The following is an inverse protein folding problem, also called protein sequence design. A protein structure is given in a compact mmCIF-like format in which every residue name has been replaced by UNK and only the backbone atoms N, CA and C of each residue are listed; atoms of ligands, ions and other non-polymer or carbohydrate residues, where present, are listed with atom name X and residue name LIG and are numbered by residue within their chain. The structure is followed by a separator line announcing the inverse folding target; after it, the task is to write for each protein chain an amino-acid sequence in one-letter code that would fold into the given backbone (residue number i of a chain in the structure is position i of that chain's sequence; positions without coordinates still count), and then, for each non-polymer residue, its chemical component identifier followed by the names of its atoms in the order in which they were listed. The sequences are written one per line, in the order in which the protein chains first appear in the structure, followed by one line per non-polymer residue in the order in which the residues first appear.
data_IF_989705249497
#
_entry.id   IF_989705249497
#
_cell.length_a   1.000
_cell.length_b   1.000
_cell.length_c   1.000
_cell.angle_alpha   90.00
_cell.angle_beta   90.00
_cell.angle_gamma   90.00
#
_symmetry.space_group_name_H-M   'P 1'
#
loop_
_entity.id
_entity.type
_entity.pdbx_description
1 polymer ?
#
# COMPACT_ATOMS: atom_id res chain seq x y z
N UNK A 1 -27.40 -12.85 -4.81
CA UNK A 1 -26.33 -12.71 -5.19
C UNK A 1 -25.39 -11.91 -6.35
N UNK A 2 -24.24 -11.53 -6.81
CA UNK A 2 -23.99 -10.43 -7.59
C UNK A 2 -24.86 -10.78 -9.06
N UNK A 3 -24.92 -11.92 -9.06
CA UNK A 3 -26.07 -11.81 -10.59
C UNK A 3 -27.02 -11.38 -10.90
N UNK A 4 -27.80 -11.40 -9.46
CA UNK A 4 -29.09 -11.13 -9.71
C UNK A 4 -29.07 -9.24 -9.35
N UNK A 5 -28.05 -8.59 -9.18
CA UNK A 5 -27.66 -7.06 -9.17
C UNK A 5 -27.18 -6.86 -10.60
N UNK A 6 -26.56 -7.33 -11.07
CA UNK A 6 -26.08 -7.52 -12.29
C UNK A 6 -26.34 -6.45 -13.44
N UNK A 7 -27.55 -6.67 -13.57
CA UNK A 7 -28.32 -5.87 -14.64
C UNK A 7 -28.62 -4.13 -14.11
N UNK A 8 -28.90 -4.52 -12.84
CA UNK A 8 -29.20 -2.71 -12.14
C UNK A 8 -27.70 -2.45 -12.36
N UNK A 9 -26.75 -2.91 -11.94
CA UNK A 9 -25.38 -2.21 -11.49
C UNK A 9 -24.85 -1.76 -13.56
N UNK A 10 -24.94 -2.88 -14.59
CA UNK A 10 -25.18 -2.30 -15.79
C UNK A 10 -25.55 -0.81 -16.33
N UNK A 11 -27.19 -0.84 -15.73
CA UNK A 11 -27.88 0.40 -16.40
C UNK A 11 -27.06 1.64 -15.59
N UNK A 12 -26.22 1.29 -14.48
CA UNK A 12 -25.99 2.98 -13.65
C UNK A 12 -24.52 3.07 -14.42
N UNK A 13 -23.67 1.85 -15.01
CA UNK A 13 -22.43 1.75 -15.65
C UNK A 13 -22.43 2.26 -16.76
N UNK A 14 -23.63 2.47 -17.39
CA UNK A 14 -24.19 2.39 -19.18
C UNK A 14 -24.55 4.48 -18.70
N UNK A 15 -24.58 4.90 -17.50
CA UNK A 15 -25.03 6.39 -17.44
C UNK A 15 -26.54 6.31 -17.20
N UNK A 16 -27.13 5.45 -16.95
CA UNK A 16 -28.56 6.16 -16.65
C UNK A 16 -28.40 6.89 -14.98
N UNK A 17 -29.70 8.21 -15.47
CA UNK A 17 -29.71 9.01 -14.49
C UNK A 17 -30.27 9.17 -13.24
N UNK A 18 -30.95 7.64 -13.24
CA UNK A 18 -32.22 8.01 -12.12
C UNK A 18 -31.84 6.97 -10.99
N UNK A 19 -32.19 7.29 -9.91
CA UNK A 19 -31.78 6.37 -8.66
C UNK A 19 -32.24 4.48 -8.83
N UNK A 20 -31.71 3.89 -9.05
CA UNK A 20 -31.38 2.71 -9.04
C UNK A 20 -31.42 2.02 -7.99
N UNK A 21 -30.04 2.18 -7.57
CA UNK A 21 -29.80 1.00 -6.24
C UNK A 21 -29.39 1.85 -4.80
N UNK A 22 -29.52 3.31 -5.29
CA UNK A 22 -28.62 4.33 -4.10
C UNK A 22 -29.57 5.50 -4.37
N UNK A 23 -29.80 6.11 -3.22
CA UNK A 23 -30.52 7.88 -3.23
C UNK A 23 -29.75 8.43 -3.67
N UNK A 24 -28.21 8.33 -3.44
CA UNK A 24 -27.33 9.35 -4.43
C UNK A 24 -26.50 8.89 -5.55
N UNK A 25 -26.19 9.98 -6.41
CA UNK A 25 -25.86 9.14 -7.91
C UNK A 25 -24.10 8.50 -7.30
N UNK A 26 -24.05 7.24 -8.28
CA UNK A 26 -22.84 6.46 -8.27
C UNK A 26 -21.80 7.55 -9.06
N UNK A 27 -20.67 7.73 -8.68
CA UNK A 27 -19.61 8.01 -9.38
C UNK A 27 -18.27 7.33 -9.88
N UNK A 28 -18.43 6.57 -9.29
CA UNK A 28 -17.07 5.60 -9.08
C UNK A 28 -17.33 3.99 -9.13
N UNK A 29 -16.82 3.18 -9.76
CA UNK A 29 -17.17 1.50 -9.79
C UNK A 29 -15.84 1.08 -8.69
N UNK A 30 -15.45 -0.33 -8.12
CA UNK A 30 -15.06 -0.62 -8.07
C UNK A 30 -14.35 -2.38 -8.55
N UNK A 31 -13.77 -2.51 -9.05
CA UNK A 31 -13.39 -3.70 -9.61
C UNK A 31 -13.00 -5.28 -9.01
N UNK A 32 -13.92 -5.60 -8.09
CA UNK A 32 -13.57 -6.90 -7.46
C UNK A 32 -12.70 -8.03 -8.20
N UNK A 33 -12.16 -8.57 -7.04
CA UNK A 33 -11.05 -9.45 -7.31
C UNK A 33 -11.87 -10.79 -7.68
N UNK A 34 -12.83 -10.79 -7.27
CA UNK A 34 -13.95 -12.12 -7.26
C UNK A 34 -14.72 -11.71 -8.63
N UNK A 35 -14.46 -12.86 -9.38
CA UNK A 35 -15.74 -13.00 -10.70
C UNK A 35 -17.01 -13.71 -11.08
N UNK A 36 -17.92 -12.84 -12.03
CA UNK A 36 -18.69 -13.40 -12.40
C UNK A 36 -18.98 -13.80 -14.02
N UNK A 37 -18.99 -15.05 -14.42
CA UNK A 37 -18.30 -15.60 -15.74
C UNK A 37 -17.43 -15.11 -16.15
N UNK A 38 -16.64 -14.99 -15.71
CA UNK A 38 -14.54 -15.03 -16.00
C UNK A 38 -14.35 -13.34 -16.20
N UNK A 39 -15.97 -12.44 -15.48
CA UNK A 39 -15.40 -11.00 -15.81
C UNK A 39 -15.42 -10.37 -13.93
N UNK A 40 -14.09 -9.09 -14.05
CA UNK A 40 -14.73 -8.97 -12.67
C UNK A 40 -15.81 -8.59 -12.20
N UNK A 41 -16.27 -8.51 -10.94
CA UNK A 41 -17.49 -7.76 -10.73
C UNK A 41 -17.37 -6.49 -10.70
N UNK A 42 -18.48 -5.83 -10.95
CA UNK A 42 -18.43 -4.49 -10.49
C UNK A 42 -19.38 -4.18 -9.28
N UNK A 43 -18.68 -3.01 -8.70
CA UNK A 43 -19.09 -3.13 -7.33
C UNK A 43 -19.35 -1.47 -6.84
N UNK A 44 -20.44 -0.94 -6.84
CA UNK A 44 -20.92 0.61 -6.96
C UNK A 44 -19.84 1.44 -5.46
N UNK A 45 -19.33 2.27 -6.08
CA UNK A 45 -18.17 2.55 -5.12
C UNK A 45 -18.45 4.44 -4.29
N UNK A 46 -19.25 4.58 -3.51
CA UNK A 46 -19.80 5.52 -2.80
C UNK A 46 -19.39 6.80 -1.49
N UNK A 47 -19.54 7.66 -1.48
CA UNK A 47 -18.83 8.60 -0.11
C UNK A 47 -18.95 7.84 1.18
N UNK A 48 -20.19 6.71 1.78
CA UNK A 48 -20.75 6.47 2.54
C UNK A 48 -19.89 5.31 3.16
N UNK A 49 -19.83 4.28 1.77
CA UNK A 49 -18.85 3.47 1.92
C UNK A 49 -17.37 3.74 2.30
N UNK A 50 -16.26 5.08 1.58
CA UNK A 50 -15.44 5.73 1.53
C UNK A 50 -15.25 5.70 3.66
N UNK A 51 -16.45 6.86 4.17
CA UNK A 51 -16.34 7.14 5.25
C UNK A 51 -16.71 5.74 6.44
N UNK A 52 -17.29 5.22 5.97
CA UNK A 52 -17.50 3.71 6.59
C UNK A 52 -15.75 3.11 6.67
N UNK A 53 -14.98 3.06 5.45
CA UNK A 53 -13.89 2.47 5.97
C UNK A 53 -12.76 3.04 6.47
N UNK A 54 -12.81 4.43 6.49
CA UNK A 54 -12.14 5.09 7.17
C UNK A 54 -12.00 5.18 9.04
N UNK A 55 -13.59 5.19 9.35
CA UNK A 55 -13.84 4.66 10.18
C UNK A 55 -13.56 3.47 10.77
N UNK A 56 -13.03 2.19 10.28
CA UNK A 56 -12.39 1.07 10.35
C UNK A 56 -11.27 1.03 10.79
N UNK A 57 -10.68 1.83 9.79
CA UNK A 57 -8.83 2.32 9.49
C UNK A 57 -8.70 2.83 10.94
N UNK A 58 -9.17 4.06 11.26
CA UNK A 58 -8.83 4.81 12.59
C UNK A 58 -8.92 4.05 14.21
N UNK A 59 -10.31 3.30 13.79
CA UNK A 59 -10.47 2.41 15.40
C UNK A 59 -9.75 1.03 15.04
N UNK A 60 -8.86 0.43 14.10
CA UNK A 60 -8.03 -0.63 13.87
C UNK A 60 -6.11 0.22 14.64
N UNK A 61 -6.24 1.03 14.19
CA UNK A 61 -5.20 2.21 14.35
C UNK A 61 -5.21 2.64 15.87
N UNK A 62 -6.32 3.21 16.21
CA UNK A 62 -6.36 3.26 17.41
C UNK A 62 -6.24 2.32 19.04
N UNK A 63 -6.49 0.74 18.30
CA UNK A 63 -5.53 0.32 19.21
C UNK A 63 -4.46 -0.21 18.55
N UNK A 64 -3.84 -0.56 17.23
CA UNK A 64 -2.53 -0.84 17.03
C UNK A 64 -2.03 0.43 17.98
N UNK A 65 -2.08 2.07 17.88
CA UNK A 65 -1.21 2.63 18.54
C UNK A 65 -1.23 2.89 19.71
N UNK A 66 -2.21 1.81 20.52
CA UNK A 66 -2.09 1.56 21.87
C UNK A 66 -1.06 0.89 22.27
N UNK A 67 -0.85 -0.59 21.28
CA UNK A 67 -0.06 -1.43 22.03
C UNK A 67 1.31 -0.88 21.12
N UNK A 68 1.56 -0.05 19.87
CA UNK A 68 2.77 -0.26 19.44
C UNK A 68 2.82 1.34 18.89
N UNK A 69 2.73 2.01 19.63
CA UNK A 69 3.30 3.77 19.82
C UNK A 69 3.49 4.29 18.75
N UNK A 70 3.33 4.71 17.66
CA UNK A 70 3.89 5.89 16.41
C UNK A 70 4.10 7.23 16.72
N UNK A 71 4.85 7.69 16.68
CA UNK A 71 5.66 9.05 17.16
C UNK A 71 6.21 9.71 16.17
N UNK A 72 5.35 10.44 15.15
CA UNK A 72 5.55 11.00 14.01
C UNK A 72 6.74 10.82 13.26
N UNK A 73 6.38 9.58 13.18
CA UNK A 73 7.42 8.66 11.88
C UNK A 73 6.52 8.77 10.69
N UNK A 74 7.50 8.12 9.51
CA UNK A 74 6.88 7.84 8.17
C UNK A 74 6.49 6.65 8.02
N UNK A 75 5.33 6.04 7.59
CA UNK A 75 5.29 4.57 6.82
C UNK A 75 5.62 4.61 5.54
N UNK A 76 6.38 3.02 5.10
CA UNK A 76 6.99 2.50 4.02
C UNK A 76 5.67 1.79 3.65
N UNK A 77 5.01 2.38 2.70
CA UNK A 77 4.08 1.51 1.94
C UNK A 77 4.27 1.28 0.84
N UNK A 78 4.04 0.09 0.61
CA UNK A 78 4.19 -0.65 -1.02
C UNK A 78 2.19 -1.04 -1.05
N UNK A 79 1.67 0.65 -1.44
CA UNK A 79 0.66 0.79 -2.57
C UNK A 79 0.85 1.14 -3.55
N UNK A 80 -0.75 0.44 -4.68
CA UNK A 80 -0.38 0.92 -5.98
C UNK A 80 -1.46 1.22 -6.45
N UNK A 81 -1.71 2.40 -7.13
CA UNK A 81 -2.91 2.53 -7.44
C UNK A 81 -2.51 2.15 -9.40
N UNK A 82 -4.06 1.20 -9.84
CA UNK A 82 -4.52 0.63 -11.11
C UNK A 82 -4.40 1.67 -11.96
N UNK A 83 -4.19 1.63 -12.93
CA UNK A 83 -4.85 2.89 -14.07
C UNK A 83 -6.44 2.73 -13.90
N UNK A 84 -7.35 3.88 -13.61
CA UNK A 84 -8.44 3.94 -13.78
C UNK A 84 -9.34 3.83 -15.36
N UNK A 85 -10.10 3.00 -15.72
CA UNK A 85 -10.84 3.63 -17.50
C UNK A 85 -11.99 4.23 -16.54
N UNK A 86 -12.60 4.67 -17.65
CA UNK A 86 -14.04 5.12 -17.89
C UNK A 86 -14.81 4.22 -18.19
N UNK A 87 -16.15 4.08 -17.60
CA UNK A 87 -17.04 3.04 -17.94
C UNK A 87 -17.65 3.98 -19.36
N UNK A 88 -18.72 3.07 -19.88
CA UNK A 88 -19.62 4.05 -21.11
C UNK A 88 -20.45 4.93 -20.40
N UNK A 89 -20.42 5.29 -19.32
CA UNK A 89 -21.68 6.07 -18.60
C UNK A 89 -20.51 6.86 -18.23
N UNK A 90 -19.38 6.69 -18.40
CA UNK A 90 -18.75 7.97 -17.67
C UNK A 90 -17.85 7.88 -16.28
N UNK A 91 -18.43 6.72 -16.01
CA UNK A 91 -18.05 6.36 -14.62
C UNK A 91 -16.57 5.97 -14.60
N UNK A 92 -15.86 6.18 -13.21
CA UNK A 92 -14.36 6.06 -13.30
C UNK A 92 -14.46 4.83 -12.67
N UNK A 93 -13.64 3.61 -12.67
CA UNK A 93 -13.71 2.39 -12.42
C UNK A 93 -11.75 2.04 -12.73
N UNK A 94 -11.94 1.28 -11.35
CA UNK A 94 -10.43 1.28 -10.66
C UNK A 94 -10.65 -0.29 -9.54
N UNK A 95 -9.73 -0.61 -8.94
CA UNK A 95 -9.65 -1.80 -7.68
C UNK A 95 -10.54 -0.66 -6.61
N UNK A 96 -11.21 -1.25 -5.84
CA UNK A 96 -10.88 -0.83 -4.37
C UNK A 96 -10.30 0.04 -3.50
N UNK A 97 -9.44 -0.44 -3.95
CA UNK A 97 -7.96 0.19 -2.69
C UNK A 97 -7.49 1.26 -4.12
N UNK A 98 -7.37 1.27 -5.13
CA UNK A 98 -7.09 2.38 -6.25
C UNK A 98 -8.22 3.50 -5.73
N UNK A 99 -9.80 3.29 -5.65
CA UNK A 99 -10.60 4.33 -5.46
C UNK A 99 -10.23 4.93 -4.05
N UNK A 100 -9.81 4.04 -2.89
CA UNK A 100 -9.34 4.60 -1.53
C UNK A 100 -8.43 5.43 -1.63
N UNK A 101 -7.43 5.38 -2.49
CA UNK A 101 -6.09 5.70 -2.46
C UNK A 101 -6.25 7.05 -3.31
N UNK A 102 -6.79 6.90 -4.27
CA UNK A 102 -7.16 8.36 -5.21
C UNK A 102 -7.99 9.19 -4.18
N UNK A 103 -8.83 8.74 -3.67
CA UNK A 103 -9.65 9.78 -2.36
C UNK A 103 -9.08 10.54 -1.56
N UNK A 104 -9.48 12.12 -1.86
CA UNK A 104 -8.85 12.85 -0.83
C UNK A 104 -9.21 12.60 0.48
N UNK A 105 -10.04 12.10 0.92
CA UNK A 105 -10.04 12.07 2.07
C UNK A 105 -8.98 10.80 3.13
N UNK A 106 -8.43 9.90 1.87
CA UNK A 106 -7.69 9.05 2.65
C UNK A 106 -6.32 9.54 2.62
N UNK A 107 -5.69 10.61 2.68
CA UNK A 107 -4.77 11.60 2.72
C UNK A 107 -4.56 11.89 3.91
N UNK A 108 -5.73 12.47 4.31
CA UNK A 108 -6.28 13.19 5.33
C UNK A 108 -6.20 12.43 6.38
N UNK A 109 -6.79 11.33 6.42
CA UNK A 109 -6.71 9.98 7.30
C UNK A 109 -5.47 9.37 7.67
N UNK A 110 -4.64 9.23 6.72
CA UNK A 110 -3.33 8.69 7.04
C UNK A 110 -2.52 9.78 7.81
N UNK A 111 -2.36 11.29 7.40
CA UNK A 111 -2.29 11.82 7.93
C UNK A 111 -2.31 11.81 10.04
N UNK A 112 -3.87 12.10 10.18
CA UNK A 112 -4.32 11.64 11.29
C UNK A 112 -3.71 10.52 12.26
N UNK A 113 -3.82 9.30 11.38
CA UNK A 113 -3.06 7.95 12.05
C UNK A 113 -1.75 8.20 11.90
N UNK A 114 -0.83 9.43 11.84
CA UNK A 114 0.77 9.28 11.61
C UNK A 114 0.90 8.26 10.47
N UNK A 115 0.04 8.11 9.75
CA UNK A 115 1.20 6.79 8.70
C UNK A 115 0.54 6.97 7.36
N UNK A 116 1.55 8.53 7.15
CA UNK A 116 1.75 8.86 5.98
C UNK A 116 2.20 7.83 5.23
N UNK A 117 2.49 7.84 3.96
CA UNK A 117 3.36 7.20 2.93
C UNK A 117 4.73 7.67 2.90
N UNK A 118 5.73 7.35 2.65
CA UNK A 118 7.09 7.99 3.12
C UNK A 118 7.46 8.31 0.97
N UNK A 119 6.53 7.81 0.07
CA UNK A 119 6.83 7.50 -1.19
C UNK A 119 6.07 9.05 -1.73
N UNK A 120 5.89 10.00 -2.89
CA UNK A 120 5.57 10.67 -3.46
C UNK A 120 3.94 10.39 -3.56
N UNK A 121 3.12 10.69 -4.25
CA UNK A 121 1.90 10.61 -5.49
C UNK A 121 2.61 10.08 -6.21
N UNK A 122 3.40 10.32 -6.84
CA UNK A 122 3.73 9.83 -7.99
C UNK A 122 4.33 8.52 -8.18
N UNK A 123 4.97 8.33 -7.51
CA UNK A 123 5.05 7.00 -7.20
C UNK A 123 3.83 5.98 -7.23
N UNK A 124 3.15 6.35 -5.89
CA UNK A 124 1.61 5.21 -5.63
C UNK A 124 1.36 5.54 -6.38
N UNK A 125 0.77 6.40 -7.86
CA UNK A 125 -0.06 6.61 -9.08
C UNK A 125 0.76 6.45 -9.96
N UNK A 126 1.86 5.59 -9.98
CA UNK A 126 2.92 5.59 -11.50
C UNK A 126 2.69 4.30 -12.24
N UNK A 127 3.02 4.72 -13.32
CA UNK A 127 1.91 3.88 -14.38
C UNK A 127 2.77 2.56 -14.54
N UNK A 128 3.67 2.02 -13.54
CA UNK A 128 4.81 0.82 -13.96
C UNK A 128 5.12 0.30 -12.45
N UNK A 129 4.62 -0.70 -12.47
CA UNK A 129 4.49 -1.76 -10.67
C UNK A 129 6.31 -1.69 -10.81
N UNK A 130 7.08 -1.49 -11.62
CA UNK A 130 8.45 -2.42 -11.29
C UNK A 130 9.29 -1.21 -10.64
N UNK A 131 9.02 0.33 -11.90
CA UNK A 131 9.32 1.31 -11.17
C UNK A 131 8.99 1.84 -9.88
N UNK A 132 7.94 1.55 -9.58
CA UNK A 132 7.04 2.73 -8.53
C UNK A 132 7.67 1.91 -7.23
N UNK A 133 7.40 0.44 -7.54
CA UNK A 133 8.38 -0.61 -6.43
C UNK A 133 9.82 0.16 -6.01
N UNK A 134 10.67 -0.11 -6.53
CA UNK A 134 12.08 0.28 -6.86
C UNK A 134 12.18 1.42 -6.03
N UNK A 135 11.14 2.58 -6.56
CA UNK A 135 10.88 4.24 -5.97
C UNK A 135 10.56 3.82 -4.45
N UNK A 136 9.67 3.19 -4.13
CA UNK A 136 8.97 2.62 -2.48
C UNK A 136 10.76 2.26 -1.68
N UNK A 137 11.24 1.55 -2.34
CA UNK A 137 12.31 0.95 -1.54
C UNK A 137 13.09 1.86 -1.83
N UNK A 138 13.68 3.08 -2.34
CA UNK A 138 14.45 4.18 -2.71
C UNK A 138 13.90 5.09 -1.81
N UNK A 139 12.52 5.78 -1.43
CA UNK A 139 12.19 6.28 -0.12
C UNK A 139 12.10 5.50 1.24
N UNK A 140 12.48 4.81 1.03
CA UNK A 140 12.23 4.02 2.49
C UNK A 140 13.65 4.25 2.64
N UNK A 141 15.06 4.13 2.20
CA UNK A 141 16.12 3.90 2.66
C UNK A 141 16.49 5.51 2.64
N UNK A 142 15.95 6.37 1.56
CA UNK A 142 16.13 7.47 2.08
C UNK A 142 15.72 7.97 3.56
N UNK A 143 14.60 7.79 4.17
CA UNK A 143 13.67 8.02 4.96
C UNK A 143 13.92 6.83 5.94
N UNK A 144 15.21 6.64 6.36
CA UNK A 144 15.39 5.33 6.99
C UNK A 144 14.83 5.19 8.53
N UNK A 145 15.42 6.52 8.81
CA UNK A 145 15.49 6.68 10.53
C UNK A 145 13.72 7.15 10.90
N UNK A 146 12.89 7.55 9.70
CA UNK A 146 11.65 7.96 10.07
C UNK A 146 10.85 7.22 9.88
N UNK A 147 11.44 6.02 9.64
CA UNK A 147 10.07 4.83 9.16
C UNK A 147 9.99 4.03 10.57
N UNK A 148 8.36 3.83 10.93
CA UNK A 148 8.40 3.37 11.51
C UNK A 148 6.85 2.17 11.63
N UNK A 149 6.78 2.16 10.38
CA UNK A 149 5.82 1.25 9.97
C UNK A 149 6.29 0.70 8.43
N UNK A 150 6.39 -0.69 7.96
CA UNK A 150 6.09 -0.79 7.14
C UNK A 150 4.48 -1.85 6.64
N UNK A 151 4.04 -1.75 5.45
CA UNK A 151 3.23 -2.22 5.08
C UNK A 151 2.94 -2.02 3.75
N UNK A 152 1.91 -2.97 3.36
CA UNK A 152 1.23 -2.79 2.07
C UNK A 152 -0.27 -4.30 2.48
N UNK A 153 -1.10 -3.54 1.20
CA UNK A 153 -2.11 -4.59 1.39
C UNK A 153 -2.28 -5.84 2.10
N UNK A 154 -1.07 -6.54 1.32
CA UNK A 154 -0.72 -8.03 1.24
C UNK A 154 -0.07 -8.46 2.12
N UNK A 155 0.33 -9.80 3.06
CA UNK A 155 1.85 -9.86 3.56
C UNK A 155 2.98 -10.59 1.82
N UNK A 156 2.03 -10.85 0.81
CA UNK A 156 2.93 -11.37 -0.34
C UNK A 156 3.52 -10.01 -1.16
N UNK A 157 2.76 -8.51 -1.17
CA UNK A 157 3.66 -7.85 -1.40
C UNK A 157 5.09 -6.98 -0.40
N UNK A 158 4.61 -7.42 0.80
CA UNK A 158 5.93 -7.11 1.43
C UNK A 158 7.19 -8.01 1.11
N UNK A 159 6.67 -9.11 1.15
CA UNK A 159 7.61 -10.14 0.55
C UNK A 159 8.36 -10.07 -0.75
N UNK A 160 7.69 -9.76 -1.57
CA UNK A 160 8.02 -9.46 -2.90
C UNK A 160 8.60 -8.18 -3.18
N UNK A 161 8.07 -6.78 -2.28
CA UNK A 161 9.20 -5.76 -2.66
C UNK A 161 10.36 -6.35 -1.83
N UNK A 162 10.72 -7.09 -0.49
CA UNK A 162 12.19 -7.64 -0.13
C UNK A 162 13.01 -8.10 -0.71
N UNK A 163 12.48 -9.24 -1.62
CA UNK A 163 13.10 -10.09 -2.34
C UNK A 163 13.53 -9.15 -3.33
N UNK A 164 12.82 -8.32 -3.52
CA UNK A 164 13.62 -7.09 -5.19
C UNK A 164 14.48 -6.30 -4.58
N UNK A 165 14.28 -5.88 -3.51
CA UNK A 165 15.64 -5.47 -2.86
C UNK A 165 16.52 -6.30 -2.88
N UNK A 166 16.71 -7.42 -2.54
CA UNK A 166 17.50 -8.49 -2.87
C UNK A 166 18.17 -8.88 -4.14
N UNK A 167 17.61 -8.11 -4.55
CA UNK A 167 18.31 -7.82 -6.65
C UNK A 167 18.77 -6.47 -6.84
N UNK A 168 18.20 -5.52 -6.30
CA UNK A 168 18.38 -4.21 -6.73
C UNK A 168 19.42 -3.31 -5.29
N UNK A 169 19.52 -4.05 -4.43
CA UNK A 169 20.37 -2.93 -3.39
C UNK A 169 21.68 -1.98 -3.50
N UNK A 170 22.41 -2.59 -4.53
CA UNK A 170 23.26 -2.03 -4.68
C UNK A 170 23.16 -0.69 -5.96
N UNK A 171 22.63 -1.27 -6.57
CA UNK A 171 21.76 0.50 -7.83
C UNK A 171 20.89 1.16 -6.69
N UNK A 172 20.37 0.43 -5.93
CA UNK A 172 19.76 1.64 -4.57
C UNK A 172 21.08 2.67 -4.09
N UNK A 173 21.53 2.06 -3.41
CA UNK A 173 22.80 2.21 -3.12
C UNK A 173 23.90 3.12 -3.75
N UNK A 174 23.81 2.90 -5.43
CA UNK A 174 24.33 3.70 -6.26
C UNK A 174 23.73 5.11 -6.38
N UNK A 175 22.42 4.76 -6.56
CA UNK A 175 21.72 6.22 -6.82
C UNK A 175 21.41 7.06 -5.76
N UNK A 176 21.49 6.85 -4.35
CA UNK A 176 21.50 7.21 -3.07
C UNK A 176 22.81 7.82 -3.33
N UNK A 177 24.23 7.53 -3.42
CA UNK A 177 25.82 8.31 -3.59
C UNK A 177 25.95 9.11 -4.61
N UNK A 178 24.83 8.86 -5.58
CA UNK A 178 25.26 9.67 -6.85
C UNK A 178 24.30 10.87 -6.69
N UNK A 179 23.22 10.66 -5.71
CA UNK A 179 21.81 11.39 -6.05
C UNK A 179 21.27 11.84 -7.21
N UNK A 180 21.67 11.01 -7.92
CA UNK A 180 21.19 10.69 -9.37
C UNK A 180 20.29 9.41 -9.57
N UNK A 181 18.75 8.99 -9.90
CA UNK A 181 17.87 8.06 -9.90
C UNK A 181 18.81 7.65 -11.15
N UNK A 182 18.52 6.14 -11.67
CA UNK A 182 18.82 5.23 -12.57
C UNK A 182 18.08 5.70 -13.53
N UNK A 183 18.25 5.22 -14.86
CA UNK A 183 17.71 5.48 -16.50
C UNK A 183 16.48 4.34 -16.17
N UNK A 184 16.57 3.43 -14.82
CA UNK A 184 15.34 2.38 -15.31
C UNK A 184 14.22 2.77 -14.74
N UNK A 185 13.96 4.31 -14.29
CA UNK A 185 12.88 5.08 -14.10
C UNK A 185 12.43 5.79 -15.10
N UNK A 186 11.57 5.39 -15.68
CA UNK A 186 11.72 6.27 -17.32
C UNK A 186 10.75 7.18 -17.31
N UNK A 187 9.48 6.87 -16.42
CA UNK A 187 8.56 8.14 -16.48
C UNK A 187 8.67 9.59 -15.47
N UNK A 188 8.39 10.56 -16.08
CA UNK A 188 9.26 11.83 -16.32
C UNK A 188 8.20 12.53 -15.31
N UNK A 189 7.07 12.02 -14.15
CA UNK A 189 6.33 12.68 -13.19
C UNK A 189 6.84 11.95 -12.03
N UNK A 190 7.41 10.72 -11.73
CA UNK A 190 7.99 9.77 -10.90
C UNK A 190 9.86 10.17 -11.04
N UNK A 191 10.48 10.56 -12.56
CA UNK A 191 11.93 11.27 -11.99
C UNK A 191 11.93 12.66 -11.42
N UNK A 192 11.16 13.28 -11.87
CA UNK A 192 10.49 14.88 -11.08
C UNK A 192 10.19 14.80 -9.77
N UNK A 193 9.28 13.66 -9.23
CA UNK A 193 9.38 13.74 -7.56
C UNK A 193 10.32 13.43 -7.03
N UNK A 194 10.93 12.32 -7.20
CA UNK A 194 12.20 11.41 -7.02
C UNK A 194 13.39 12.28 -6.63
N UNK A 195 13.72 13.52 -7.81
CA UNK A 195 14.67 14.52 -7.49
C UNK A 195 14.32 15.25 -6.61
N UNK A 196 13.53 15.33 -6.23
CA UNK A 196 12.91 16.51 -5.38
C UNK A 196 13.42 15.80 -3.90
N UNK A 197 13.96 14.47 -3.95
CA UNK A 197 13.77 13.70 -2.64
C UNK A 197 15.59 12.91 -2.65
N UNK A 198 16.01 13.02 -3.72
CA UNK A 198 17.28 12.24 -3.74
C UNK A 198 18.48 13.75 -3.66
N UNK A 199 18.93 13.02 -2.76
CA UNK A 199 20.92 13.78 -2.62
C UNK A 199 21.73 13.15 -2.74
N UNK A 200 22.58 13.92 -3.32
CA UNK A 200 24.28 12.73 -3.27
C UNK A 200 24.41 12.22 -1.36
N UNK A 201 24.01 11.21 -1.40
CA UNK A 201 24.52 10.83 0.38
C UNK A 201 25.37 9.64 0.65
N UNK A 202 26.99 9.99 0.13
CA UNK A 202 27.77 8.43 -0.01
C UNK A 202 27.86 7.76 1.41
N UNK A 203 27.18 8.63 2.29
CA UNK A 203 27.37 7.96 3.86
C UNK A 203 26.09 7.33 3.99
N UNK A 204 25.03 7.13 3.68
CA UNK A 204 24.11 6.59 3.93
C UNK A 204 23.86 5.49 3.01
N UNK A 205 25.03 5.39 1.47
CA UNK A 205 24.76 4.42 0.82
C UNK A 205 25.62 3.23 1.56
N UNK A 206 27.16 4.13 2.08
CA UNK A 206 28.25 3.36 2.82
C UNK A 206 27.65 2.24 4.39
N UNK A 207 26.63 3.02 4.58
CA UNK A 207 25.71 2.42 5.75
C UNK A 207 25.32 1.10 5.39
N UNK A 208 24.11 1.32 4.42
CA UNK A 208 23.15 0.56 4.03
C UNK A 208 23.47 -0.63 3.37
N UNK A 209 25.02 -0.20 2.46
CA UNK A 209 25.88 -1.68 2.18
C UNK A 209 26.71 -2.22 3.33
N UNK A 210 27.02 -1.41 4.40
CA UNK A 210 27.82 -2.50 5.77
C UNK A 210 26.47 -3.12 6.29
N UNK A 211 25.43 -2.28 6.45
CA UNK A 211 24.52 -3.07 6.84
C UNK A 211 23.44 -4.59 6.70
N UNK A 212 23.40 -4.61 4.98
CA UNK A 212 23.25 -5.04 4.18
C UNK A 212 24.20 -6.68 4.16
N UNK A 213 25.60 -6.25 4.09
CA UNK A 213 26.45 -6.96 3.64
C UNK A 213 27.00 -7.58 5.01
N UNK A 214 26.47 -7.08 6.54
CA UNK A 214 26.24 -8.06 7.91
C UNK A 214 25.70 -8.96 7.82
N UNK A 215 23.93 -8.84 7.02
CA UNK A 215 23.38 -9.92 7.43
C UNK A 215 23.92 -11.21 6.79
N UNK A 216 23.58 -12.38 7.46
CA UNK A 216 23.52 -13.92 7.66
C UNK A 216 22.35 -14.33 6.81
N UNK A 217 22.01 -14.51 5.51
CA UNK A 217 20.59 -14.76 4.50
C UNK A 217 19.68 -14.20 4.80
N UNK A 218 19.51 -12.87 4.87
CA UNK A 218 18.65 -11.23 4.65
C UNK A 218 18.10 -11.86 6.22
N UNK A 219 18.15 -12.33 7.11
CA UNK A 219 17.34 -12.56 8.88
C UNK A 219 17.45 -11.31 8.97
N UNK A 220 16.41 -11.14 9.30
CA UNK A 220 16.03 -9.40 10.42
C UNK A 220 16.39 -8.11 9.11
N UNK A 221 15.90 -8.71 8.14
CA UNK A 221 16.43 -6.93 6.87
C UNK A 221 16.01 -6.04 7.43
N UNK A 222 14.36 -6.27 7.77
CA UNK A 222 13.60 -4.87 7.76
C UNK A 222 14.23 -4.13 9.05
N UNK A 223 14.50 -4.81 10.43
CA UNK A 223 14.86 -3.58 11.34
C UNK A 223 16.49 -3.18 11.11
N UNK A 224 17.33 -3.94 10.64
CA UNK A 224 18.61 -3.79 10.14
C UNK A 224 18.42 -2.46 9.39
N UNK A 225 17.22 -2.11 8.23
CA UNK A 225 17.66 -1.29 7.63
C UNK A 225 17.05 0.18 8.25
N UNK A 226 15.67 0.10 8.51
CA UNK A 226 14.82 0.60 9.53
C UNK A 226 14.52 0.65 10.94
N UNK A 227 15.37 1.16 11.93
CA UNK A 227 16.14 0.97 12.80
C UNK A 227 14.50 1.28 13.91
N UNK A 228 14.09 2.09 13.59
CA UNK A 228 12.67 2.62 14.56
C UNK A 228 11.26 2.25 14.26
N UNK A 229 11.37 1.02 13.46
CA UNK A 229 10.20 -0.17 12.75
C UNK A 229 9.73 -0.65 14.04
N UNK A 230 8.29 -0.45 14.39
CA UNK A 230 7.21 -0.46 15.34
C UNK A 230 6.49 -1.96 15.06
N UNK A 231 6.18 -2.05 13.78
CA UNK A 231 5.35 -3.60 13.51
C UNK A 231 5.45 -3.13 11.58
N UNK A 232 5.17 -4.39 11.16
CA UNK A 232 4.83 -4.56 9.75
C UNK A 232 3.19 -4.59 10.14
N UNK A 233 2.43 -4.31 8.73
CA UNK A 233 1.06 -4.63 8.94
C UNK A 233 0.51 -4.56 7.31
N UNK A 234 -0.62 -5.97 7.07
CA UNK A 234 -1.31 -6.48 5.87
C UNK A 234 -2.08 -7.03 6.19
N UNK A 235 -2.54 -7.55 5.12
CA UNK A 235 -3.45 -9.18 5.66
C UNK A 235 -2.21 -10.39 5.26
N UNK A 236 -2.47 -10.91 6.45
CA UNK A 236 -1.54 -11.88 6.92
C UNK A 236 -2.76 -13.56 7.12
N UNK A 237 -3.60 -13.45 6.92
CA UNK A 237 -4.47 -14.42 7.15
C UNK A 237 -5.22 -14.96 5.80
N UNK A 238 -5.33 -16.28 5.83
CA UNK A 238 -6.18 -17.32 4.28
C UNK A 238 -5.02 -17.27 3.67
N UNK A 239 -5.11 -17.52 2.49
CA UNK A 239 -3.98 -17.59 1.79
C UNK A 239 -3.15 -16.72 1.63
N UNK A 240 -3.07 -15.82 2.64
CA UNK A 240 -1.26 -14.97 2.69
C UNK A 240 -0.75 -15.76 3.69
N UNK A 241 -1.10 -16.81 4.30
CA UNK A 241 -0.43 -17.74 5.85
C UNK A 241 0.75 -18.05 4.89
N UNK A 242 1.15 -18.27 3.88
CA UNK A 242 1.86 -19.11 3.02
C UNK A 242 3.29 -18.35 3.10
N UNK A 243 2.93 -16.93 3.35
CA UNK A 243 4.02 -15.67 2.89
C UNK A 243 4.62 -15.45 4.43
N UNK A 244 4.56 -16.04 5.59
CA UNK A 244 4.44 -15.54 7.02
C UNK A 244 6.10 -16.13 7.17
N UNK A 245 6.49 -17.38 6.74
CA UNK A 245 7.47 -18.14 7.14
C UNK A 245 8.86 -16.60 6.41
N UNK A 246 8.25 -16.21 5.49
CA UNK A 246 9.31 -15.53 4.81
C UNK A 246 9.15 -13.91 4.65
N UNK A 247 8.36 -13.37 5.29
CA UNK A 247 7.99 -12.37 6.03
C UNK A 247 8.58 -12.36 7.63
N UNK A 248 8.77 -13.11 8.15
CA UNK A 248 8.87 -13.48 10.22
C UNK A 248 10.72 -13.14 9.38
N UNK A 249 10.98 -14.20 8.59
CA UNK A 249 12.47 -14.07 8.06
C UNK A 249 12.95 -12.73 7.88
N UNK A 250 12.50 -11.85 7.48
CA UNK A 250 12.91 -10.14 7.05
C UNK A 250 12.51 -9.38 7.88
N UNK A 251 11.33 -9.63 8.80
CA UNK A 251 10.80 -8.96 10.24
C UNK A 251 11.91 -9.45 11.51
N UNK A 252 12.40 -10.71 11.86
CA UNK A 252 13.00 -11.07 12.87
C UNK A 252 12.28 -10.70 13.92
N UNK A 253 12.44 -10.13 15.33
CA UNK A 253 11.31 -9.56 16.44
C UNK A 253 10.34 -8.73 16.24
N UNK A 254 10.49 -8.01 14.69
CA UNK A 254 9.43 -7.00 14.71
C UNK A 254 8.35 -7.75 14.56
N UNK A 255 7.44 -7.12 14.99
CA UNK A 255 5.99 -7.34 15.31
C UNK A 255 4.96 -7.43 13.74
N UNK A 256 4.27 -8.65 13.98
CA UNK A 256 3.44 -8.65 12.54
C UNK A 256 1.91 -8.78 12.48
N UNK A 257 1.38 -7.46 12.26
CA UNK A 257 0.07 -7.39 12.17
C UNK A 257 -0.92 -7.60 11.27
N UNK A 258 -1.75 -8.69 11.71
CA UNK A 258 -3.12 -8.75 10.45
C UNK A 258 -3.59 -7.28 10.43
N UNK A 259 -4.41 -7.24 8.94
CA UNK A 259 -5.10 -5.98 8.71
C UNK A 259 -6.34 -6.41 8.95
N UNK A 260 -7.18 -5.44 8.71
CA UNK A 260 -8.61 -5.07 8.58
C UNK A 260 -9.19 -6.46 7.81
N UNK A 261 -10.41 -6.81 8.19
CA UNK A 261 -11.34 -7.66 7.58
C UNK A 261 -12.24 -6.72 6.42
N UNK A 262 -12.23 -7.14 4.96
CA UNK A 262 -12.93 -6.19 4.28
C UNK A 262 -12.96 -7.03 2.81
N UNK A 263 -13.43 -6.03 1.87
CA UNK A 263 -13.95 -6.80 0.04
C UNK A 263 -14.70 -5.51 -0.49
N UNK A 264 -14.48 -5.47 -1.64
CA UNK A 264 -14.68 -4.44 -2.51
C UNK A 264 -16.27 -3.76 -2.19
N UNK A 265 -17.05 -4.82 -1.48
CA UNK A 265 -18.48 -4.22 -1.55
C UNK A 265 -18.71 -3.49 0.29
N UNK A 266 -17.12 -3.87 0.96
CA UNK A 266 -17.58 -2.67 2.48
C UNK A 266 -16.17 -3.69 3.17
N UNK A 267 -15.99 -3.06 3.85
CA UNK A 267 -14.96 -2.82 5.18
C UNK A 267 -15.60 -3.35 5.97
N UNK A 268 -15.47 -4.33 7.11
CA UNK A 268 -16.58 -5.23 7.48
C UNK A 268 -15.78 -5.21 9.05
N UNK A 269 -14.55 -5.37 9.51
CA UNK A 269 -14.25 -5.72 11.04
C UNK A 269 -12.78 -4.79 11.15
N UNK A 270 -12.31 -4.14 11.78
CA UNK A 270 -11.55 -4.02 12.49
C UNK A 270 -10.51 -4.79 13.17
N UNK A 271 -9.36 -4.96 13.13
CA UNK A 271 -9.06 -5.98 13.72
C UNK A 271 -8.02 -5.14 15.41
N UNK A 272 -8.97 -5.47 16.43
CA UNK A 272 -8.86 -4.67 17.98
C UNK A 272 -7.78 -5.79 18.44
N UNK A 273 -7.36 -6.29 18.28
CA UNK A 273 -6.38 -7.29 19.25
C UNK A 273 -5.16 -7.64 18.18
N UNK A 274 -4.57 -6.39 18.45
CA UNK A 274 -3.24 -6.39 17.38
C UNK A 274 -1.72 -7.27 17.78
N UNK A 275 -1.80 -7.26 19.13
CA UNK A 275 -0.93 -8.60 20.07
C UNK A 275 -0.87 -9.77 19.52
N UNK A 276 -2.40 -9.91 18.80
CA UNK A 276 -2.10 -11.57 18.88
C UNK A 276 -1.69 -12.07 17.55
N UNK A 277 -0.69 -12.67 17.67
CA UNK A 277 0.26 -13.21 16.06
C UNK A 277 -0.65 -13.63 15.41
N UNK A 278 -0.50 -13.32 14.25
CA UNK A 278 -1.39 -14.00 12.52
C UNK A 278 -0.33 -15.30 12.72
N UNK A 279 0.83 -15.85 12.81
CA UNK A 279 1.14 -17.12 12.80
C UNK A 279 1.18 -17.98 13.79
#
# INVERSE_FOLDING_TARGET
THQDLDPYIQRIVDGASSPILTGKPITTISLSSGTTQGRPKFVPFNDELMETTLQIFRTSYAFRNREFPVKNGKALQFIYSSKQSRTKGGLFAGTATTNVFRNSQFKKAMKAMQSQCCSPDEVIFGPDFRQSLYCHLLCGLIFREEIQLVSSTFAHSIVHAFRTLEQVWEELCVDIREGILTSRITFPSVRSAMAKLLKPNPELADLIRRKISGLSNWYGLIPELFPNVKYIYGIMTGSMEHYLKKLRHYAGDVPLISADYGSSEGWIGANINPNVPTE
#
